data_IF_519483931169
#
_entry.id   IF_519483931169
#
_cell.length_a   1.000
_cell.length_b   1.000
_cell.length_c   1.000
_cell.angle_alpha   90.00
_cell.angle_beta   90.00
_cell.angle_gamma   90.00
#
_symmetry.space_group_name_H-M   'P 1'
#
loop_
_entity.id
_entity.type
_entity.pdbx_description
1 polymer ?
#
# COMPACT_ATOMS: atom_id res chain seq x y z
N UNK A 1 -22.61 15.51 32.78
CA UNK A 1 -21.84 15.70 30.95
C UNK A 1 -20.23 15.28 31.24
N UNK A 2 -20.37 14.17 30.63
CA UNK A 2 -18.80 14.42 30.19
C UNK A 2 -18.32 14.57 29.08
N UNK A 3 -17.29 15.75 28.96
CA UNK A 3 -16.80 16.34 28.12
C UNK A 3 -16.15 15.60 27.06
N UNK A 4 -16.47 16.00 25.79
CA UNK A 4 -16.24 15.55 24.75
C UNK A 4 -14.91 15.94 24.69
N UNK A 5 -13.79 14.92 24.74
CA UNK A 5 -12.86 15.19 24.35
C UNK A 5 -11.89 15.47 22.80
N UNK A 6 -12.09 16.85 22.45
CA UNK A 6 -12.12 17.80 21.32
C UNK A 6 -10.76 17.20 21.06
N UNK A 7 -9.88 17.16 21.42
CA UNK A 7 -8.54 16.44 20.92
C UNK A 7 -8.08 15.38 19.77
N UNK A 8 -9.48 14.75 19.81
CA UNK A 8 -9.83 13.37 18.50
C UNK A 8 -10.46 13.45 17.42
N UNK A 9 -11.12 14.72 17.13
CA UNK A 9 -11.82 14.71 16.29
C UNK A 9 -11.30 15.49 15.27
N UNK A 10 -10.20 16.10 15.40
CA UNK A 10 -9.89 17.37 15.03
C UNK A 10 -8.09 17.23 14.17
N UNK A 11 -7.59 15.74 14.81
CA UNK A 11 -5.99 15.60 14.83
C UNK A 11 -5.97 15.22 13.61
N UNK A 12 -5.48 15.86 12.49
CA UNK A 12 -4.74 15.67 11.06
C UNK A 12 -3.56 15.00 11.77
N UNK A 13 -3.26 13.93 11.28
CA UNK A 13 -1.72 12.79 11.34
C UNK A 13 -0.87 13.27 10.30
N UNK A 14 -1.52 13.53 9.32
CA UNK A 14 -0.70 14.01 7.79
C UNK A 14 -0.04 15.30 8.58
N UNK A 15 -0.98 16.44 9.05
CA UNK A 15 -0.55 17.66 9.39
C UNK A 15 0.89 17.64 10.77
N UNK A 16 0.13 16.56 11.50
CA UNK A 16 1.15 16.41 12.44
C UNK A 16 2.84 15.55 12.93
N UNK A 17 2.46 15.20 11.55
CA UNK A 17 4.22 14.15 11.18
C UNK A 17 4.60 14.78 9.62
N UNK A 18 4.48 16.39 9.74
CA UNK A 18 5.04 16.95 8.35
C UNK A 18 6.56 16.92 8.30
N UNK A 19 6.75 16.67 9.85
CA UNK A 19 8.43 17.56 10.00
C UNK A 19 9.36 15.80 9.77
N UNK A 20 10.29 16.05 8.91
CA UNK A 20 11.03 14.85 8.98
C UNK A 20 12.40 15.16 9.74
N UNK A 21 12.78 14.46 10.70
CA UNK A 21 14.00 14.71 11.36
C UNK A 21 15.04 15.31 10.73
N UNK A 22 15.83 14.93 9.43
CA UNK A 22 16.42 15.08 8.59
C UNK A 22 16.80 16.85 8.47
N UNK A 23 15.59 17.47 8.01
CA UNK A 23 15.46 18.49 8.16
C UNK A 23 15.38 19.51 9.27
N UNK A 24 15.77 18.96 10.59
CA UNK A 24 15.27 19.93 11.86
C UNK A 24 16.83 20.69 12.48
N UNK A 25 16.86 21.35 12.66
CA UNK A 25 17.97 21.64 13.71
C UNK A 25 18.04 21.02 15.25
N UNK A 26 18.87 20.51 15.46
CA UNK A 26 19.07 20.30 17.20
C UNK A 26 17.91 20.55 17.85
N UNK A 27 18.09 21.97 18.29
CA UNK A 27 17.41 23.11 19.39
C UNK A 27 15.84 23.00 19.01
N UNK A 28 15.22 22.63 18.10
CA UNK A 28 14.04 22.35 17.03
C UNK A 28 13.56 21.06 17.81
N UNK A 29 14.32 19.98 17.42
CA UNK A 29 14.22 18.49 17.91
C UNK A 29 14.15 18.63 19.70
N UNK A 30 15.10 19.37 20.11
CA UNK A 30 15.12 19.09 21.73
C UNK A 30 13.42 19.77 21.98
N UNK A 31 13.22 20.96 21.40
CA UNK A 31 11.82 21.48 21.67
C UNK A 31 10.77 21.05 21.83
N UNK A 32 10.45 20.17 20.66
CA UNK A 32 9.42 19.47 20.41
C UNK A 32 9.19 18.29 20.97
N UNK A 33 10.56 17.86 21.70
CA UNK A 33 10.65 16.17 23.11
C UNK A 33 10.73 17.15 24.25
N UNK A 34 10.80 18.52 24.96
CA UNK A 34 11.02 18.39 25.70
C UNK A 34 9.39 18.05 26.78
N UNK A 35 8.20 17.90 26.21
CA UNK A 35 6.58 17.58 26.72
C UNK A 35 6.41 15.84 26.61
N UNK A 36 7.68 15.28 26.46
CA UNK A 36 7.39 13.66 26.32
C UNK A 36 7.31 12.51 27.46
N UNK A 37 6.44 13.10 28.17
CA UNK A 37 5.87 11.67 29.45
C UNK A 37 4.95 10.90 29.18
N UNK A 38 5.36 10.06 29.32
CA UNK A 38 4.59 8.45 29.48
C UNK A 38 4.29 7.75 28.24
N UNK A 39 4.47 8.14 27.15
CA UNK A 39 4.77 7.66 25.59
C UNK A 39 5.55 6.27 25.35
N UNK A 40 4.62 5.40 24.85
CA UNK A 40 5.08 3.78 24.86
C UNK A 40 5.04 3.85 23.21
N UNK A 41 5.91 3.40 22.92
CA UNK A 41 6.20 2.82 21.30
C UNK A 41 5.77 1.33 21.07
N UNK A 42 4.90 1.17 19.96
CA UNK A 42 4.44 0.13 19.01
C UNK A 42 5.49 -0.04 17.97
N UNK A 43 5.58 -1.21 17.59
CA UNK A 43 6.48 -1.79 16.50
C UNK A 43 5.11 -2.53 16.07
N UNK A 44 4.86 -2.30 14.35
CA UNK A 44 4.16 -3.46 13.49
C UNK A 44 4.95 -3.31 12.30
N UNK A 45 4.67 -4.69 11.97
CA UNK A 45 6.00 -5.72 10.93
C UNK A 45 4.82 -5.69 10.03
N UNK A 46 5.15 -5.74 8.99
CA UNK A 46 4.88 -6.12 7.54
C UNK A 46 5.67 -6.91 6.58
N UNK A 47 5.34 -8.00 7.31
CA UNK A 47 5.73 -9.54 5.81
C UNK A 47 5.25 -9.10 4.85
N UNK A 48 5.77 -9.19 3.11
CA UNK A 48 5.11 -9.34 1.89
C UNK A 48 6.21 -9.85 0.94
N UNK A 49 5.97 -11.10 0.58
CA UNK A 49 7.14 -11.88 -0.13
C UNK A 49 8.38 -11.67 0.43
N UNK A 50 9.55 -10.75 -0.49
CA UNK A 50 11.01 -10.73 0.20
C UNK A 50 10.88 -9.73 0.81
N UNK A 51 10.06 -8.63 0.57
CA UNK A 51 9.41 -7.30 1.75
C UNK A 51 9.36 -7.67 3.08
N UNK A 52 10.11 -6.56 4.19
CA UNK A 52 9.75 -6.33 5.71
C UNK A 52 9.73 -4.94 5.92
N UNK A 53 8.39 -4.27 6.16
CA UNK A 53 8.31 -3.16 6.82
C UNK A 53 8.23 -3.09 7.84
N UNK A 54 9.04 -2.28 9.12
CA UNK A 54 8.61 -1.67 9.93
C UNK A 54 8.05 -0.29 10.32
N UNK A 55 7.23 -0.01 10.47
CA UNK A 55 6.33 1.15 11.57
C UNK A 55 6.73 0.93 13.12
N UNK A 56 7.42 1.74 13.47
CA UNK A 56 7.63 2.01 15.01
C UNK A 56 6.99 3.72 15.61
N UNK A 57 5.91 3.45 16.14
CA UNK A 57 5.17 4.55 16.42
C UNK A 57 4.33 4.79 17.86
N UNK A 58 4.40 6.04 18.73
CA UNK A 58 3.95 6.44 20.07
C UNK A 58 2.78 5.44 20.04
N UNK A 59 1.92 4.97 20.98
CA UNK A 59 0.82 3.91 21.30
C UNK A 59 0.17 4.73 22.69
N UNK A 60 -0.47 5.70 22.14
CA UNK A 60 -1.89 5.91 22.90
C UNK A 60 -2.75 5.26 23.65
N UNK A 61 -2.76 4.29 24.97
CA UNK A 61 -3.75 4.29 25.87
C UNK A 61 -4.62 3.01 24.99
N UNK A 62 -5.60 2.18 25.92
CA UNK A 62 -6.35 1.31 25.19
C UNK A 62 -7.70 2.44 24.62
N UNK A 63 -7.54 1.82 23.42
CA UNK A 63 -8.69 2.55 22.24
C UNK A 63 -9.94 1.81 22.70
N UNK A 64 -9.90 0.47 23.52
CA UNK A 64 -11.37 0.04 24.09
C UNK A 64 -12.24 1.17 24.49
N UNK A 65 -12.16 2.37 25.04
CA UNK A 65 -12.82 3.00 25.28
C UNK A 65 -13.47 4.60 24.36
N UNK A 66 -13.02 4.36 23.15
CA UNK A 66 -13.46 5.09 21.85
C UNK A 66 -14.53 4.64 21.23
N UNK A 67 -15.86 5.36 21.28
CA UNK A 67 -16.75 4.93 20.77
C UNK A 67 -16.81 4.58 18.97
N UNK A 68 -16.99 3.58 18.68
CA UNK A 68 -17.30 3.41 17.38
C UNK A 68 -17.99 4.19 16.62
N UNK A 69 -17.25 5.28 15.57
CA UNK A 69 -18.15 6.21 14.73
C UNK A 69 -19.22 5.71 13.92
N UNK A 70 -20.35 5.77 13.76
CA UNK A 70 -21.69 5.06 13.16
C UNK A 70 -21.16 4.91 11.35
N UNK A 71 -21.00 4.33 10.81
CA UNK A 71 -20.95 3.70 9.17
C UNK A 71 -21.34 4.49 8.37
N UNK A 72 -20.52 5.28 7.79
CA UNK A 72 -21.93 6.46 6.90
C UNK A 72 -21.73 8.05 6.87
N UNK A 73 -20.74 7.90 7.90
CA UNK A 73 -19.85 9.76 7.85
C UNK A 73 -19.02 9.96 6.65
N UNK A 74 -18.97 10.71 5.82
CA UNK A 74 -17.89 11.06 4.76
C UNK A 74 -16.52 11.77 5.22
N UNK A 75 -15.81 10.94 4.91
CA UNK A 75 -14.34 11.06 6.04
C UNK A 75 -13.71 12.67 5.20
N UNK A 76 -13.21 13.07 6.46
CA UNK A 76 -12.45 14.31 6.36
C UNK A 76 -11.58 14.32 5.25
N UNK A 77 -10.70 15.20 4.11
CA UNK A 77 -9.98 15.32 3.41
C UNK A 77 -8.80 14.41 3.87
N UNK A 78 -8.17 14.81 5.04
CA UNK A 78 -6.83 14.57 5.83
C UNK A 78 -7.31 12.90 6.12
N UNK A 79 -8.15 12.72 6.43
CA UNK A 79 -8.65 10.86 6.85
C UNK A 79 -9.00 10.72 4.97
N UNK A 80 -9.35 11.23 4.34
CA UNK A 80 -9.48 10.60 2.94
C UNK A 80 -7.64 10.46 2.37
N UNK A 81 -6.86 11.28 2.37
CA UNK A 81 -5.63 11.42 2.41
C UNK A 81 -4.43 9.68 2.79
N UNK A 82 -4.80 9.94 3.92
CA UNK A 82 -4.23 8.89 4.85
C UNK A 82 -5.17 7.45 4.76
N UNK A 83 -6.56 7.51 4.34
CA UNK A 83 -6.51 6.03 4.27
C UNK A 83 -6.44 5.92 2.19
N UNK A 84 -6.03 6.87 1.60
CA UNK A 84 -5.44 6.32 0.07
C UNK A 84 -4.28 6.43 0.41
N UNK A 85 -2.98 6.80 1.25
CA UNK A 85 -1.47 6.31 1.61
C UNK A 85 -1.62 4.91 1.79
N UNK A 86 -2.88 4.34 2.94
CA UNK A 86 -2.72 2.95 3.36
C UNK A 86 -3.69 2.34 2.24
N UNK A 87 -4.35 2.31 1.82
CA UNK A 87 -4.46 1.69 0.51
C UNK A 87 -3.19 1.44 -0.67
N UNK A 88 -2.81 2.41 -0.88
CA UNK A 88 -1.56 2.66 -2.00
C UNK A 88 -0.38 1.35 -1.28
N UNK A 89 0.16 1.59 -0.07
CA UNK A 89 1.17 0.53 0.62
C UNK A 89 0.36 -0.80 1.13
N UNK A 90 -0.71 -0.79 1.31
CA UNK A 90 -1.28 -1.91 1.25
C UNK A 90 -1.28 -2.87 0.23
N UNK A 91 -1.84 -2.45 -1.44
CA UNK A 91 -1.55 -2.96 -2.74
C UNK A 91 -0.17 -2.81 -3.04
N UNK A 92 0.47 -2.46 -2.95
CA UNK A 92 2.02 -2.85 -2.76
C UNK A 92 2.51 -3.94 -2.16
N UNK A 93 2.23 -3.96 -0.70
CA UNK A 93 2.18 -5.37 -0.30
C UNK A 93 1.96 -6.73 -0.32
N UNK A 94 0.66 -6.21 -1.11
CA UNK A 94 -0.47 -7.68 -1.46
C UNK A 94 0.36 -7.81 -3.37
N UNK A 95 0.94 -7.22 -3.77
CA UNK A 95 1.82 -7.24 -5.04
C UNK A 95 3.53 -7.76 -4.84
N UNK A 96 3.44 -7.15 -3.80
CA UNK A 96 5.13 -8.16 -3.43
C UNK A 96 5.25 -9.56 -2.89
N UNK A 97 3.79 -9.65 -1.71
CA UNK A 97 3.45 -11.03 -1.48
C UNK A 97 3.13 -12.22 -2.64
N UNK A 98 2.82 -12.09 -3.60
CA UNK A 98 2.18 -12.47 -4.91
C UNK A 98 2.93 -12.35 -6.29
N UNK A 99 3.67 -11.79 -6.60
CA UNK A 99 4.15 -11.14 -7.47
C UNK A 99 5.63 -10.92 -7.69
N UNK A 100 6.20 -11.48 -8.55
CA UNK A 100 7.87 -11.29 -9.07
C UNK A 100 8.51 -11.38 -10.56
N UNK A 101 9.44 -11.76 -10.81
CA UNK A 101 10.00 -11.71 -11.69
C UNK A 101 9.29 -12.73 -12.57
N UNK A 102 9.29 -12.47 -13.88
CA UNK A 102 8.57 -13.44 -14.87
C UNK A 102 6.69 -13.26 -14.72
N UNK A 103 6.34 -12.25 -13.59
CA UNK A 103 4.83 -12.35 -13.66
C UNK A 103 4.39 -11.10 -15.32
N UNK A 104 3.44 -10.95 -15.31
CA UNK A 104 2.90 -10.16 -16.49
C UNK A 104 2.24 -8.89 -15.76
N UNK A 105 2.84 -8.04 -15.86
CA UNK A 105 1.52 -6.55 -16.16
C UNK A 105 1.48 -6.39 -18.04
N UNK A 106 0.26 -5.66 -18.07
CA UNK A 106 -0.67 -5.88 -19.15
C UNK A 106 -1.44 -4.51 -19.03
N UNK A 107 -1.89 -4.05 -20.03
CA UNK A 107 -2.67 -2.85 -20.51
C UNK A 107 -3.75 -3.44 -21.08
N UNK A 108 -5.43 -3.35 -21.12
CA UNK A 108 -6.28 -3.46 -22.15
C UNK A 108 -7.18 -2.93 -22.20
N UNK A 109 -7.34 -2.77 -23.58
CA UNK A 109 -7.70 -1.18 -24.07
C UNK A 109 -9.01 -2.12 -25.00
N UNK A 110 -9.57 -1.47 -25.30
CA UNK A 110 -11.34 -1.76 -25.85
C UNK A 110 -10.85 -0.70 -27.36
N UNK A 111 -11.76 -1.56 -28.41
CA UNK A 111 -12.10 -0.90 -29.80
C UNK A 111 -13.32 -0.33 -30.00
N UNK A 112 -13.60 0.54 -30.55
CA UNK A 112 -14.68 1.37 -30.34
C UNK A 112 -16.11 0.45 -30.68
N UNK A 113 -16.24 -0.36 -30.83
CA UNK A 113 -17.80 -1.34 -31.11
C UNK A 113 -17.55 -2.34 -29.69
N UNK A 114 -16.71 -2.15 -28.85
CA UNK A 114 -16.72 -2.83 -27.34
C UNK A 114 -16.12 -1.77 -26.47
N UNK A 115 -16.49 -0.85 -26.50
CA UNK A 115 -16.75 0.11 -25.68
C UNK A 115 -17.28 -0.02 -24.31
N UNK A 116 -17.26 -0.66 -23.28
CA UNK A 116 -17.96 -1.02 -22.04
C UNK A 116 -18.64 0.71 -21.93
N UNK A 117 -20.03 0.41 -21.47
CA UNK A 117 -21.06 1.97 -21.57
C UNK A 117 -21.50 2.17 -19.70
N UNK A 118 -20.38 1.65 -18.79
CA UNK A 118 -20.18 1.57 -17.39
C UNK A 118 -19.54 1.31 -16.98
N UNK A 119 -18.57 1.16 -15.70
CA UNK A 119 -17.74 1.19 -15.07
C UNK A 119 -18.37 -0.42 -14.87
N UNK A 120 -19.49 -0.77 -14.67
CA UNK A 120 -19.88 -2.23 -14.23
C UNK A 120 -19.93 -2.70 -15.11
N UNK A 121 -20.22 -2.82 -16.09
CA UNK A 121 -19.90 -3.28 -17.64
C UNK A 121 -18.50 -3.56 -17.58
N UNK A 122 -17.68 -2.31 -17.67
CA UNK A 122 -16.28 -2.69 -17.69
C UNK A 122 -15.63 -3.94 -16.89
N UNK A 123 -16.34 -4.18 -15.59
CA UNK A 123 -16.40 -5.27 -14.51
C UNK A 123 -16.31 -6.23 -14.81
N UNK A 124 -17.62 -6.24 -15.68
CA UNK A 124 -18.54 -7.97 -16.24
C UNK A 124 -17.95 -8.61 -17.00
N UNK A 125 -17.03 -7.37 -18.29
CA UNK A 125 -16.17 -8.22 -19.54
C UNK A 125 -15.06 -8.76 -18.83
N UNK A 126 -13.94 -8.07 -17.60
CA UNK A 126 -12.92 -8.44 -17.23
C UNK A 126 -13.49 -9.77 -16.66
N UNK A 127 -14.31 -9.93 -15.59
CA UNK A 127 -14.80 -11.11 -15.45
C UNK A 127 -15.17 -12.04 -16.04
N UNK A 128 -15.21 -11.79 -17.13
CA UNK A 128 -15.35 -12.78 -18.66
C UNK A 128 -14.05 -13.13 -19.13
N UNK A 129 -13.85 -12.40 -19.68
CA UNK A 129 -12.30 -12.41 -19.39
C UNK A 129 -11.32 -13.82 -18.64
N UNK A 130 -11.11 -13.01 -17.52
CA UNK A 130 -10.72 -14.06 -16.50
C UNK A 130 -11.36 -15.53 -16.23
N UNK A 131 -12.31 -15.61 -16.67
CA UNK A 131 -12.93 -16.88 -17.00
C UNK A 131 -12.79 -17.32 -18.11
N UNK A 132 -12.50 -16.97 -19.34
CA UNK A 132 -11.61 -17.70 -20.19
C UNK A 132 -10.43 -18.09 -19.96
N UNK A 133 -9.55 -17.31 -19.31
CA UNK A 133 -8.35 -17.61 -18.72
C UNK A 133 -8.39 -19.40 -18.06
N UNK A 134 -9.14 -18.70 -16.80
CA UNK A 134 -9.25 -20.21 -15.62
C UNK A 134 -9.89 -20.89 -16.26
N UNK A 135 -10.62 -21.31 -17.63
CA UNK A 135 -11.24 -22.28 -18.63
C UNK A 135 -9.94 -22.92 -18.98
N UNK A 136 -9.14 -22.10 -19.73
CA UNK A 136 -8.24 -22.87 -20.62
C UNK A 136 -6.93 -23.41 -18.88
N UNK A 137 -6.33 -22.68 -18.28
CA UNK A 137 -5.72 -22.98 -17.30
C UNK A 137 -5.82 -24.41 -16.82
N UNK A 138 -7.38 -24.71 -16.10
CA UNK A 138 -8.23 -25.87 -15.76
C UNK A 138 -7.95 -26.81 -16.81
N UNK A 139 -7.84 -27.02 -17.97
CA UNK A 139 -7.96 -27.63 -19.26
C UNK A 139 -6.66 -27.87 -19.16
N UNK A 140 -5.64 -27.53 -18.94
CA UNK A 140 -4.01 -27.75 -18.86
C UNK A 140 -3.57 -28.53 -17.33
N UNK A 141 -4.43 -28.13 -16.57
CA UNK A 141 -4.11 -28.89 -15.21
C UNK A 141 -3.64 -28.03 -14.22
N UNK A 142 -3.49 -26.57 -14.87
CA UNK A 142 -2.98 -25.58 -13.90
C UNK A 142 -3.79 -24.87 -12.77
N UNK A 143 -3.95 -24.06 -11.63
CA UNK A 143 -4.47 -23.65 -11.04
C UNK A 143 -5.18 -22.08 -11.48
N UNK A 144 -6.20 -21.57 -10.95
CA UNK A 144 -6.83 -20.14 -11.34
C UNK A 144 -5.76 -19.51 -11.50
N UNK A 145 -5.70 -18.24 -12.12
CA UNK A 145 -4.86 -16.84 -12.00
C UNK A 145 -4.58 -16.12 -10.71
N UNK A 146 -3.78 -16.40 -10.61
CA UNK A 146 -3.60 -14.62 -9.64
C UNK A 146 -3.47 -13.40 -10.39
N UNK A 147 -4.29 -12.48 -9.90
CA UNK A 147 -4.09 -11.43 -10.94
C UNK A 147 -4.85 -10.04 -9.55
N UNK A 148 -4.18 -9.09 -10.24
CA UNK A 148 -4.81 -7.89 -9.56
C UNK A 148 -5.26 -7.37 -10.96
N UNK A 149 -6.25 -6.18 -10.27
CA UNK A 149 -7.07 -5.46 -11.67
C UNK A 149 -7.41 -3.87 -11.22
N UNK A 150 -7.02 -2.78 -12.06
CA UNK A 150 -7.66 -1.68 -11.56
C UNK A 150 -8.27 -1.33 -13.32
N UNK A 151 -9.29 -0.56 -12.73
CA UNK A 151 -10.36 -0.18 -14.15
C UNK A 151 -10.02 1.16 -14.24
N UNK A 152 -9.17 1.99 -15.36
CA UNK A 152 -9.46 3.36 -15.48
C UNK A 152 -10.72 3.68 -15.88
N UNK A 153 -11.38 4.53 -15.73
CA UNK A 153 -12.91 4.97 -16.43
C UNK A 153 -12.58 6.31 -16.12
N UNK A 154 -13.16 7.26 -16.91
CA UNK A 154 -13.50 8.99 -16.91
C UNK A 154 -14.97 9.23 -17.69
N UNK A 155 -15.87 9.69 -16.87
CA UNK A 155 -16.40 9.90 -16.95
C UNK A 155 -16.58 11.91 -18.00
N UNK A 156 -15.48 12.38 -18.19
CA UNK A 156 -15.16 13.55 -18.26
C UNK A 156 -14.36 13.44 -19.73
N UNK A 157 -15.29 13.87 -20.65
CA UNK A 157 -14.99 13.58 -22.03
C UNK A 157 -13.65 14.41 -22.32
N UNK A 158 -13.55 15.77 -21.54
CA UNK A 158 -12.44 16.54 -21.59
C UNK A 158 -11.04 15.84 -21.42
N UNK A 159 -11.01 14.68 -20.57
CA UNK A 159 -9.94 14.56 -20.30
C UNK A 159 -9.13 13.19 -21.19
N UNK A 160 -10.35 12.79 -22.52
CA UNK A 160 -9.86 12.31 -23.10
C UNK A 160 -9.14 10.50 -22.85
N UNK A 161 -9.35 10.09 -21.55
CA UNK A 161 -9.19 9.06 -20.89
C UNK A 161 -10.35 7.94 -21.06
N UNK A 162 -9.78 7.05 -21.66
CA UNK A 162 -10.65 5.71 -22.66
C UNK A 162 -10.62 4.81 -21.65
N UNK A 163 -11.88 3.93 -21.46
CA UNK A 163 -11.39 2.96 -20.27
C UNK A 163 -10.68 2.11 -20.85
N UNK A 164 -9.81 1.46 -20.04
CA UNK A 164 -8.77 0.72 -19.86
C UNK A 164 -8.18 -0.31 -18.50
N UNK A 165 -7.78 -1.63 -18.93
CA UNK A 165 -7.53 -2.35 -17.53
C UNK A 165 -6.07 -2.32 -17.57
N UNK A 166 -5.85 -2.07 -16.18
CA UNK A 166 -4.60 -2.18 -15.82
C UNK A 166 -4.23 -3.71 -15.20
N UNK A 167 -3.46 -4.36 -15.27
CA UNK A 167 -3.55 -5.79 -14.82
C UNK A 167 -2.11 -6.04 -14.20
N UNK A 168 -1.89 -7.17 -13.55
CA UNK A 168 -1.04 -7.84 -12.71
C UNK A 168 -1.59 -9.08 -12.61
N UNK A 169 -0.79 -10.25 -13.83
CA UNK A 169 -1.10 -11.78 -13.66
C UNK A 169 -0.07 -12.51 -13.26
N UNK A 170 -0.37 -13.46 -13.03
CA UNK A 170 1.06 -14.68 -12.88
C UNK A 170 1.82 -14.80 -13.69
N UNK A 171 2.40 -15.11 -14.03
CA UNK A 171 3.49 -15.35 -15.63
C UNK A 171 3.29 -16.92 -16.26
N UNK A 172 2.32 -17.58 -15.75
CA UNK A 172 2.09 -19.13 -16.22
C UNK A 172 1.46 -19.23 -17.26
N UNK A 173 1.16 -18.18 -17.86
CA UNK A 173 0.29 -17.98 -19.48
C UNK A 173 1.65 -17.50 -20.09
N UNK A 174 1.15 -17.55 -21.14
CA UNK A 174 1.86 -16.94 -22.50
C UNK A 174 0.85 -15.37 -22.68
N UNK A 175 1.69 -14.15 -23.07
CA UNK A 175 2.04 -12.92 -22.80
C UNK A 175 0.76 -13.27 -24.32
N UNK A 176 0.85 -13.41 -25.36
CA UNK A 176 0.32 -13.54 -26.81
C UNK A 176 -1.13 -14.40 -26.12
N UNK A 177 -0.91 -15.66 -25.88
CA UNK A 177 -2.59 -16.30 -25.16
C UNK A 177 -3.38 -14.94 -24.70
N UNK A 178 -2.68 -14.26 -23.59
CA UNK A 178 -3.38 -13.24 -23.32
C UNK A 178 -3.81 -12.81 -23.34
N UNK A 179 -3.21 -11.62 -24.55
CA UNK A 179 -3.78 -10.77 -25.70
C UNK A 179 -4.86 -11.53 -26.48
N UNK A 180 -4.57 -12.52 -26.62
CA UNK A 180 -5.74 -13.34 -27.88
C UNK A 180 -6.93 -13.55 -27.48
N UNK A 181 -7.09 -13.61 -25.99
CA UNK A 181 -7.80 -14.49 -25.05
C UNK A 181 -8.58 -13.07 -24.89
N UNK A 182 -8.77 -11.68 -24.78
CA UNK A 182 -8.76 -10.50 -24.32
C UNK A 182 -10.26 -10.02 -25.65
N UNK A 183 -10.48 -10.21 -26.71
CA UNK A 183 -11.53 -9.94 -27.88
C UNK A 183 -11.95 -8.83 -27.42
N UNK A 184 -11.30 -7.56 -26.99
CA UNK A 184 -12.64 -6.64 -26.71
C UNK A 184 -11.87 -4.85 -27.71
N UNK A 185 -10.73 -5.30 -27.79
CA UNK A 185 -9.29 -4.52 -28.38
C UNK A 185 -8.29 -4.96 -29.09
N UNK A 186 -7.68 -4.19 -29.46
CA UNK A 186 -6.69 -4.69 -30.46
C UNK A 186 -5.28 -3.82 -29.92
N UNK A 187 -5.39 -2.75 -29.47
CA UNK A 187 -4.09 -2.21 -28.89
C UNK A 187 -3.94 -2.67 -27.46
N UNK A 188 -3.17 -4.00 -27.00
CA UNK A 188 -3.11 -4.40 -26.26
C UNK A 188 -1.35 -4.30 -25.87
N UNK A 189 -1.04 -4.35 -24.84
CA UNK A 189 0.44 -4.11 -24.34
C UNK A 189 0.42 -5.07 -23.13
N UNK A 190 1.56 -5.77 -23.14
CA UNK A 190 1.72 -6.66 -22.12
C UNK A 190 3.48 -6.77 -22.05
N UNK A 191 3.65 -7.16 -21.18
CA UNK A 191 5.03 -7.02 -20.71
C UNK A 191 5.51 -7.96 -19.43
N UNK A 192 6.33 -8.49 -18.84
CA UNK A 192 7.08 -9.37 -18.01
C UNK A 192 7.56 -8.38 -17.38
N UNK A 193 7.21 -8.55 -15.52
CA UNK A 193 8.24 -7.75 -14.85
C UNK A 193 9.53 -8.20 -14.45
N UNK A 194 9.99 -7.04 -14.47
CA UNK A 194 11.47 -7.57 -13.93
C UNK A 194 11.31 -6.31 -12.91
N UNK A 195 11.24 -6.99 -11.16
CA UNK A 195 11.37 -5.89 -10.24
C UNK A 195 12.14 -4.90 -9.91
N UNK A 196 12.51 -3.72 -9.87
CA UNK A 196 13.28 -3.36 -9.03
C UNK A 196 13.56 -3.89 -7.99
N UNK A 197 15.65 -3.58 -7.59
CA UNK A 197 15.77 -3.95 -6.71
C UNK A 197 15.56 -3.50 -5.13
N UNK A 198 15.47 -2.69 -5.25
CA UNK A 198 14.85 -2.03 -3.81
C UNK A 198 13.50 -1.14 -3.87
N UNK A 199 12.28 -0.97 -5.02
CA UNK A 199 11.32 -0.91 -5.00
C UNK A 199 10.23 -1.49 -5.69
N UNK A 200 11.14 -2.86 -5.72
CA UNK A 200 9.78 -3.98 -6.34
C UNK A 200 9.08 -3.39 -7.36
N UNK A 201 7.52 -3.78 -7.11
CA UNK A 201 6.67 -3.46 -7.80
C UNK A 201 6.07 -2.34 -7.06
N UNK A 202 6.58 -1.33 -6.87
CA UNK A 202 6.16 -0.21 -6.22
C UNK A 202 5.58 0.92 -7.21
N UNK A 203 6.57 1.31 -8.23
CA UNK A 203 6.51 1.97 -9.63
C UNK A 203 5.11 1.46 -9.72
N UNK A 204 4.67 0.07 -9.84
CA UNK A 204 3.35 -0.70 -10.56
C UNK A 204 2.39 -0.08 -9.61
N UNK A 205 2.51 -0.20 -8.44
CA UNK A 205 1.65 -0.01 -7.32
C UNK A 205 0.89 1.23 -7.61
N UNK A 206 2.12 2.75 -7.64
CA UNK A 206 1.86 4.17 -7.86
C UNK A 206 0.95 4.20 -8.96
N UNK A 207 1.16 3.54 -10.28
CA UNK A 207 1.05 4.05 -11.39
C UNK A 207 -0.87 3.19 -11.46
N UNK A 208 -1.33 2.28 -10.79
CA UNK A 208 -2.46 2.01 -10.70
C UNK A 208 -3.18 2.16 -9.38
N UNK A 209 -2.82 3.54 -8.65
CA UNK A 209 -3.37 3.77 -7.77
C UNK A 209 -3.94 4.99 -7.85
N UNK A 210 -4.10 5.10 -9.22
CA UNK A 210 -4.90 6.98 -9.40
C UNK A 210 -6.17 6.73 -8.69
N UNK A 211 -6.81 8.60 -8.59
CA UNK A 211 -8.20 7.97 -7.64
C UNK A 211 -9.22 7.52 -8.63
N UNK A 212 -9.64 6.99 -7.40
CA UNK A 212 -10.95 5.47 -7.46
C UNK A 212 -11.92 6.45 -7.74
N UNK A 213 -12.89 7.88 -7.97
CA UNK A 213 -13.67 8.46 -8.60
C UNK A 213 -14.97 7.76 -7.38
N UNK A 214 -14.83 7.17 -6.15
CA UNK A 214 -15.71 6.79 -4.91
C UNK A 214 -15.97 5.28 -5.47
N UNK A 215 -15.11 4.75 -5.80
CA UNK A 215 -15.10 3.12 -6.72
C UNK A 215 -13.96 1.91 -5.67
N UNK A 216 -13.93 1.28 -6.08
CA UNK A 216 -13.29 0.06 -5.97
C UNK A 216 -11.96 0.47 -6.41
N UNK A 217 -10.86 0.67 -5.80
CA UNK A 217 -9.50 0.95 -6.36
C UNK A 217 -8.97 0.04 -7.21
N UNK A 218 -9.10 -1.60 -6.65
CA UNK A 218 -8.45 -2.50 -7.26
C UNK A 218 -9.51 -3.50 -7.03
N UNK A 219 -9.18 -4.80 -7.78
CA UNK A 219 -9.89 -5.92 -7.75
C UNK A 219 -9.10 -6.86 -7.61
N UNK A 220 -8.91 -8.05 -7.33
CA UNK A 220 -8.48 -8.68 -6.99
C UNK A 220 -8.91 -10.67 -7.16
N UNK A 221 -8.10 -11.41 -7.59
CA UNK A 221 -8.16 -13.15 -7.56
C UNK A 221 -8.62 -13.37 -6.16
N UNK A 222 -9.14 -14.21 -5.44
CA UNK A 222 -9.54 -15.20 -3.86
C UNK A 222 -8.20 -15.91 -3.68
N UNK A 223 -7.23 -16.09 -4.11
CA UNK A 223 -6.43 -16.60 -4.22
C UNK A 223 -4.62 -15.89 -4.01
N UNK A 224 -4.89 -15.02 -3.63
CA UNK A 224 -4.12 -14.20 -3.22
C UNK A 224 -3.49 -14.19 -1.83
N UNK A 225 -1.80 -14.41 -1.39
CA UNK A 225 -1.68 -14.15 0.09
C UNK A 225 -1.71 -13.01 0.14
N UNK A 226 -2.25 -12.97 1.86
CA UNK A 226 -2.15 -11.67 2.13
C UNK A 226 -0.63 -11.31 3.25
N UNK A 227 -0.69 -9.93 2.91
CA UNK A 227 0.90 -9.40 3.96
C UNK A 227 0.14 -10.03 5.16
N UNK A 228 1.22 -10.63 6.09
CA UNK A 228 1.50 -10.90 7.30
C UNK A 228 1.90 -9.57 8.00
N UNK A 229 0.97 -9.23 9.12
CA UNK A 229 1.41 -8.15 10.24
C UNK A 229 1.07 -8.48 11.43
N UNK A 230 2.18 -8.50 11.73
CA UNK A 230 2.12 -8.44 13.34
C UNK A 230 2.23 -7.20 14.20
N UNK A 231 2.22 -7.12 15.35
CA UNK A 231 2.38 -5.80 16.27
C UNK A 231 2.66 -6.24 17.45
N UNK A 232 4.36 -5.18 18.08
CA UNK A 232 4.94 -5.34 18.77
C UNK A 232 4.94 -4.41 20.24
N UNK A 233 5.11 -4.13 21.56
CA UNK A 233 5.09 -3.36 22.49
C UNK A 233 6.23 -3.68 22.94
N UNK A 234 6.62 -4.63 22.63
CA UNK A 234 8.30 -4.99 23.57
C UNK A 234 9.63 -4.84 22.30
N UNK A 235 9.16 -4.88 21.45
CA UNK A 235 10.54 -4.92 20.32
C UNK A 235 11.34 -3.74 20.43
N UNK A 236 10.75 -2.68 20.45
CA UNK A 236 11.86 -1.21 20.69
C UNK A 236 11.02 -0.33 21.78
N UNK A 237 11.58 -0.41 22.98
CA UNK A 237 11.57 0.08 23.89
C UNK A 237 11.32 1.90 24.09
N UNK A 238 10.72 2.72 24.77
CA UNK A 238 10.76 4.25 24.32
C UNK A 238 12.29 4.44 24.00
N UNK A 239 13.21 4.15 25.29
CA UNK A 239 14.49 5.22 25.02
C UNK A 239 15.14 4.55 23.69
N UNK A 240 15.19 3.19 23.34
CA UNK A 240 15.53 2.83 21.98
C UNK A 240 14.66 3.74 20.86
N UNK A 241 13.68 3.57 20.17
CA UNK A 241 12.99 4.32 19.93
C UNK A 241 13.53 6.00 19.66
N UNK A 242 13.88 6.33 20.75
CA UNK A 242 14.49 7.81 20.34
C UNK A 242 15.80 7.80 20.26
N UNK A 243 16.89 7.07 20.76
CA UNK A 243 18.15 6.87 19.87
C UNK A 243 18.15 6.81 18.73
N UNK A 244 16.82 5.64 18.29
CA UNK A 244 16.63 5.27 16.56
C UNK A 244 16.47 6.70 15.77
N UNK A 245 15.98 7.59 16.40
CA UNK A 245 15.13 8.12 15.61
C UNK A 245 16.00 9.50 15.38
N UNK A 246 17.23 9.95 16.40
CA UNK A 246 17.56 10.58 16.47
C UNK A 246 19.16 10.45 15.76
N UNK A 247 19.67 8.74 15.96
CA UNK A 247 20.88 7.96 15.58
C UNK A 247 20.92 7.24 14.47
N UNK A 248 20.93 7.57 13.30
CA UNK A 248 20.64 7.39 11.79
C UNK A 248 21.70 5.41 11.80
N UNK A 249 23.01 5.53 12.50
CA UNK A 249 23.57 4.60 12.25
C UNK A 249 23.03 3.67 13.48
N UNK A 250 22.86 3.81 14.62
CA UNK A 250 22.24 2.86 15.62
C UNK A 250 20.39 2.80 14.99
N UNK A 251 19.90 3.78 14.16
CA UNK A 251 18.99 2.93 13.79
C UNK A 251 18.82 1.78 12.84
N UNK A 252 19.91 1.34 11.60
CA UNK A 252 20.47 0.68 11.22
C UNK A 252 20.70 -0.26 11.84
N UNK A 253 21.44 -0.43 12.45
CA UNK A 253 22.11 -1.62 13.71
C UNK A 253 20.75 -1.95 14.24
N UNK A 254 20.17 -1.21 14.73
CA UNK A 254 19.25 -2.25 15.72
C UNK A 254 17.91 -2.73 15.00
N UNK A 255 18.01 -2.43 13.61
CA UNK A 255 16.62 -3.08 13.00
C UNK A 255 17.51 -4.07 12.25
N UNK A 256 18.43 -4.15 11.61
CA UNK A 256 19.07 -5.71 10.93
C UNK A 256 19.21 -6.22 12.44
N UNK A 257 19.53 -5.72 13.32
CA UNK A 257 19.89 -6.91 14.42
C UNK A 257 18.11 -7.54 14.74
N UNK A 258 17.23 -6.32 14.70
CA UNK A 258 15.96 -7.29 15.17
C UNK A 258 14.83 -8.01 13.75
N UNK A 259 15.62 -8.10 12.63
CA UNK A 259 14.86 -8.79 11.86
C UNK A 259 15.82 -9.47 11.06
N UNK A 260 16.97 -10.83 11.38
CA UNK A 260 17.99 -11.22 10.74
C UNK A 260 17.38 -12.31 9.79
N UNK A 261 17.91 -11.89 8.43
CA UNK A 261 18.24 -12.33 7.13
C UNK A 261 17.33 -11.63 6.21
N UNK A 262 17.06 -10.14 6.87
CA UNK A 262 16.44 -8.91 5.85
C UNK A 262 17.58 -8.01 5.98
N UNK A 263 18.26 -7.53 4.90
CA UNK A 263 18.63 -6.49 4.43
C UNK A 263 18.07 -4.81 4.78
N UNK A 264 18.92 -4.29 5.53
CA UNK A 264 18.47 -2.74 5.67
C UNK A 264 18.16 -2.05 4.45
N UNK A 265 17.24 -1.76 3.44
CA UNK A 265 16.68 -0.59 2.65
C UNK A 265 17.30 1.05 2.90
N UNK A 266 16.23 1.59 3.28
CA UNK A 266 16.45 2.40 3.98
C UNK A 266 15.09 3.13 5.34
N UNK A 267 15.26 4.01 6.16
CA UNK A 267 13.99 4.62 6.79
C UNK A 267 13.64 6.00 6.92
N UNK A 268 12.84 6.47 7.05
CA UNK A 268 12.31 7.53 7.44
C UNK A 268 11.77 7.74 8.40
N UNK A 269 12.35 8.84 8.88
CA UNK A 269 11.91 9.56 10.67
C UNK A 269 11.20 10.93 10.12
N UNK A 270 9.90 10.37 10.88
CA UNK A 270 9.01 12.07 11.53
C UNK A 270 9.02 12.34 12.90
N UNK A 271 8.89 13.83 13.15
CA UNK A 271 8.06 13.97 14.50
C UNK A 271 6.92 14.71 14.59
N UNK A 272 6.24 14.57 15.77
CA UNK A 272 4.69 14.51 15.95
C UNK A 272 5.19 16.20 16.26
N UNK A 273 4.89 16.94 15.91
CA UNK A 273 4.54 18.71 16.47
C UNK A 273 3.74 18.85 17.56
N UNK A 274 2.76 18.02 17.75
CA UNK A 274 1.97 18.03 18.97
C UNK A 274 2.40 17.06 20.36
N UNK A 275 2.88 16.42 20.21
CA UNK A 275 3.55 15.30 21.52
C UNK A 275 4.68 15.14 21.28
N UNK A 276 5.58 15.21 20.60
CA UNK A 276 7.30 15.40 19.96
C UNK A 276 7.54 13.22 19.87
N UNK A 277 6.60 12.89 19.95
CA UNK A 277 6.50 11.09 19.44
C UNK A 277 7.20 11.37 18.03
N UNK A 278 8.18 10.43 18.01
CA UNK A 278 8.09 9.73 16.50
C UNK A 278 8.11 8.72 15.97
N UNK A 279 7.94 9.06 14.28
CA UNK A 279 7.41 8.07 13.79
C UNK A 279 8.52 7.39 12.89
N UNK A 280 8.90 6.35 13.01
CA UNK A 280 9.72 5.77 12.28
C UNK A 280 9.21 4.88 11.47
N UNK A 281 9.94 5.05 9.92
CA UNK A 281 9.28 3.67 9.13
C UNK A 281 10.39 3.53 8.29
N UNK A 282 10.57 1.63 8.78
CA UNK A 282 12.03 1.09 7.70
C UNK A 282 11.71 -0.17 7.16
N UNK A 283 12.21 -0.16 5.89
CA UNK A 283 12.32 -0.78 4.71
C UNK A 283 13.27 -2.05 4.61
N UNK A 284 13.45 -3.22 4.47
CA UNK A 284 13.95 -4.38 4.28
C UNK A 284 13.46 -5.15 3.50
N UNK A 285 14.93 -6.19 3.00
CA UNK A 285 14.27 -7.06 1.84
C UNK A 285 15.28 -7.88 2.06
N UNK A 286 14.81 -9.07 1.68
CA UNK A 286 15.27 -10.83 1.50
C UNK A 286 15.39 -10.61 0.48
N UNK A 287 16.77 -11.44 -0.15
CA UNK A 287 17.34 -11.96 -0.97
C UNK A 287 16.50 -13.00 -1.87
#
# INVERSE_FOLDING_TARGET
MKGKNKYFTDYDFEEAYQKQIDNLQQAEIERLTKNRKGIAYQTKTTKAGNQLEADIYPAFGNRQDAPRTKRGNKSRPAQKNLNDKRAKRYLNNLISANFGKGDIWATFTYDEEHLPESPEDADRIFANYIRRINRRRRKAGKDNAKYIVVTEWSDDEEKGIRCHHHVIIDGSNDRDELENLWRQGSRNHTRRIDPDPDTHAAGIANYITKDPHGRKRWRASKNLKKPIVTKSYSRFGKRTAERMATDRGYLEERITKAYPGYKFIDAEVKINDINGGFYIYARMRRD
#
